data_IF_846927947732
#
_entry.id   IF_846927947732
#
_cell.length_a   1.000
_cell.length_b   1.000
_cell.length_c   1.000
_cell.angle_alpha   90.00
_cell.angle_beta   90.00
_cell.angle_gamma   90.00
#
_symmetry.space_group_name_H-M   'P 1'
#
loop_
_entity.id
_entity.type
_entity.pdbx_description
1 polymer ?
#
# COMPACT_ATOMS: atom_id res chain seq x y z
N UNK A 1 23.95 54.57 32.72
CA UNK A 1 25.66 54.33 33.19
C UNK A 1 25.99 52.94 32.96
N UNK A 2 27.22 52.86 31.76
CA UNK A 2 28.09 51.92 31.36
C UNK A 2 27.61 50.82 31.25
N UNK A 3 27.80 50.43 29.88
CA UNK A 3 28.62 49.90 29.27
C UNK A 3 29.19 48.02 29.96
N UNK A 4 29.30 47.34 28.63
CA UNK A 4 29.85 46.97 27.53
C UNK A 4 29.70 45.49 26.70
N UNK A 5 29.46 45.75 25.74
CA UNK A 5 29.76 44.78 24.88
C UNK A 5 30.80 44.35 24.55
N UNK A 6 31.10 43.48 23.51
CA UNK A 6 31.07 42.01 23.00
C UNK A 6 32.64 41.45 22.84
N UNK A 7 32.94 40.28 22.79
CA UNK A 7 34.24 39.70 21.90
C UNK A 7 33.53 38.77 21.08
N UNK A 8 34.41 39.55 19.52
CA UNK A 8 34.32 38.72 18.56
C UNK A 8 35.66 37.91 18.66
N UNK A 9 35.80 37.06 17.63
CA UNK A 9 36.87 36.20 16.71
C UNK A 9 37.33 35.17 17.24
N UNK A 10 38.06 34.56 16.25
CA UNK A 10 38.10 33.74 15.19
C UNK A 10 39.26 33.04 14.72
N UNK A 11 39.08 32.54 13.77
CA UNK A 11 39.92 32.01 12.76
C UNK A 11 40.81 30.39 12.56
N UNK A 12 40.16 30.02 11.74
CA UNK A 12 40.85 29.59 10.14
C UNK A 12 42.04 29.11 10.57
N UNK A 13 42.16 28.18 9.97
CA UNK A 13 43.52 27.77 8.76
C UNK A 13 43.28 26.28 9.01
N UNK A 14 43.01 26.14 7.17
CA UNK A 14 44.23 26.07 5.98
C UNK A 14 44.78 24.52 6.14
N UNK A 15 44.67 23.58 5.14
CA UNK A 15 45.24 23.51 4.26
C UNK A 15 46.59 22.36 4.29
N UNK A 16 46.67 20.90 3.77
CA UNK A 16 47.27 20.76 2.89
C UNK A 16 47.01 19.24 2.19
N UNK A 17 47.11 19.76 0.67
CA UNK A 17 47.25 18.79 -0.28
C UNK A 17 47.94 17.72 -0.08
N UNK A 18 48.41 17.05 -0.61
CA UNK A 18 49.18 15.91 -0.97
C UNK A 18 48.59 14.75 -1.98
N UNK A 19 48.63 15.01 -3.50
CA UNK A 19 49.04 14.65 -4.86
C UNK A 19 50.03 13.41 -4.39
N UNK A 20 49.71 12.15 -4.90
CA UNK A 20 50.46 11.09 -5.43
C UNK A 20 49.89 10.38 -6.16
N UNK A 21 49.98 10.60 -7.81
CA UNK A 21 50.15 9.86 -8.65
C UNK A 21 51.26 8.56 -8.55
N UNK A 22 51.09 7.74 -8.76
CA UNK A 22 51.93 6.65 -9.28
C UNK A 22 51.16 5.93 -10.56
N UNK A 23 51.73 6.28 -11.87
CA UNK A 23 51.95 5.75 -13.05
C UNK A 23 52.33 4.53 -13.03
N UNK A 24 52.02 3.17 -13.76
CA UNK A 24 53.21 2.67 -13.91
C UNK A 24 52.41 1.24 -15.01
N UNK A 25 53.25 1.65 -16.44
CA UNK A 25 52.76 1.13 -17.70
C UNK A 25 53.72 0.18 -17.13
N UNK A 26 53.56 -1.35 -17.80
CA UNK A 26 54.38 -2.62 -18.08
C UNK A 26 54.09 -3.14 -19.00
N UNK A 27 54.08 -3.58 -20.33
CA UNK A 27 53.64 -4.20 -21.64
C UNK A 27 55.02 -5.35 -21.63
N UNK A 28 54.75 -6.24 -22.42
CA UNK A 28 55.61 -7.41 -23.03
C UNK A 28 55.75 -8.75 -22.15
N UNK A 29 55.07 -9.80 -22.88
CA UNK A 29 54.95 -10.53 -23.75
C UNK A 29 56.16 -11.81 -23.16
N UNK A 30 56.26 -12.50 -23.89
CA UNK A 30 56.54 -13.80 -24.28
C UNK A 30 56.27 -15.34 -24.11
N UNK A 31 55.63 -16.21 -25.11
CA UNK A 31 55.90 -17.28 -25.17
C UNK A 31 57.04 -18.53 -24.52
N UNK A 32 56.12 -19.80 -24.22
CA UNK A 32 56.55 -20.89 -24.67
C UNK A 32 55.69 -21.85 -24.83
N UNK A 33 55.76 -22.61 -25.59
CA UNK A 33 54.29 -23.64 -25.63
C UNK A 33 54.74 -24.96 -24.91
N UNK A 34 54.21 -25.99 -23.94
CA UNK A 34 53.63 -27.35 -24.30
C UNK A 34 52.10 -27.45 -24.57
N UNK A 35 52.50 -28.39 -25.53
CA UNK A 35 51.15 -29.37 -25.39
C UNK A 35 50.69 -30.38 -24.36
N UNK A 36 49.48 -29.62 -23.67
CA UNK A 36 48.91 -31.43 -23.49
C UNK A 36 47.03 -30.93 -23.78
N UNK A 37 46.61 -31.91 -24.51
CA UNK A 37 45.23 -32.35 -24.82
C UNK A 37 44.53 -32.26 -23.48
N UNK A 38 43.55 -31.93 -23.09
CA UNK A 38 41.94 -32.82 -22.84
C UNK A 38 40.78 -31.66 -22.96
N UNK A 39 39.81 -32.17 -23.25
CA UNK A 39 38.79 -32.13 -23.63
C UNK A 39 38.34 -30.52 -22.84
N UNK A 40 37.97 -29.72 -23.62
CA UNK A 40 37.38 -28.12 -23.16
C UNK A 40 35.62 -28.25 -23.69
N UNK A 41 34.94 -28.88 -22.90
CA UNK A 41 33.54 -28.42 -22.48
C UNK A 41 33.60 -26.80 -23.17
N UNK A 42 32.91 -26.72 -23.81
CA UNK A 42 32.33 -25.40 -24.43
C UNK A 42 31.34 -24.83 -23.42
N UNK A 43 31.55 -24.19 -22.55
CA UNK A 43 30.36 -23.57 -21.96
C UNK A 43 30.41 -22.09 -22.84
N UNK A 44 28.80 -22.15 -23.82
CA UNK A 44 27.93 -21.23 -24.32
C UNK A 44 27.79 -20.26 -23.46
N UNK A 45 28.57 -19.08 -23.41
CA UNK A 45 28.36 -18.11 -22.31
C UNK A 45 26.53 -17.32 -23.45
N UNK A 46 25.56 -18.08 -22.48
CA UNK A 46 24.33 -18.02 -22.93
C UNK A 46 24.50 -16.04 -22.52
N UNK A 47 24.33 -14.97 -23.64
CA UNK A 47 24.45 -14.07 -23.65
C UNK A 47 22.76 -13.54 -23.30
N UNK A 48 22.29 -13.51 -21.61
CA UNK A 48 21.23 -12.99 -21.62
C UNK A 48 20.56 -11.87 -22.54
N UNK A 49 19.94 -11.83 -23.45
CA UNK A 49 19.32 -10.89 -24.31
C UNK A 49 18.20 -10.33 -22.84
N UNK A 50 18.66 -9.09 -22.53
CA UNK A 50 17.94 -8.34 -20.97
C UNK A 50 16.97 -8.28 -22.05
N UNK A 51 15.49 -8.58 -21.57
CA UNK A 51 14.16 -7.87 -22.33
C UNK A 51 14.13 -6.64 -22.04
N UNK A 52 13.96 -5.58 -22.83
CA UNK A 52 13.95 -3.97 -22.33
C UNK A 52 12.44 -4.00 -21.32
N UNK A 53 12.70 -3.85 -20.47
CA UNK A 53 11.82 -3.50 -18.84
C UNK A 53 10.50 -3.06 -19.39
N UNK A 54 9.94 -2.35 -20.92
CA UNK A 54 8.77 -2.09 -21.58
C UNK A 54 8.12 -3.01 -21.94
N UNK A 55 9.03 -3.61 -22.37
CA UNK A 55 8.59 -5.10 -23.28
C UNK A 55 8.30 -5.76 -22.19
N UNK A 56 8.68 -5.94 -21.36
CA UNK A 56 8.34 -6.99 -20.05
C UNK A 56 7.14 -6.10 -19.87
N UNK A 57 6.80 -5.38 -19.28
CA UNK A 57 5.59 -4.80 -18.65
C UNK A 57 4.49 -4.79 -19.41
N UNK A 58 4.69 -4.67 -21.28
CA UNK A 58 3.78 -4.74 -21.63
C UNK A 58 3.65 -6.36 -22.36
N UNK A 59 3.89 -7.24 -21.82
CA UNK A 59 3.79 -8.66 -22.34
C UNK A 59 3.02 -9.08 -20.81
N UNK A 60 3.20 -8.74 -19.78
CA UNK A 60 2.35 -8.44 -18.67
C UNK A 60 1.41 -8.27 -18.90
N UNK A 61 1.45 -7.32 -19.21
CA UNK A 61 -0.04 -6.79 -19.39
C UNK A 61 -1.06 -6.94 -20.40
N UNK A 62 -0.48 -8.15 -21.03
CA UNK A 62 -1.18 -8.50 -22.00
C UNK A 62 -1.68 -10.39 -21.73
N UNK A 63 -0.96 -10.40 -21.56
CA UNK A 63 -1.17 -12.10 -20.48
C UNK A 63 -2.42 -12.63 -20.03
N UNK A 64 -3.10 -13.53 -20.57
CA UNK A 64 -4.86 -13.91 -19.84
C UNK A 64 -4.51 -13.99 -18.32
N UNK A 65 -4.86 -13.43 -17.84
CA UNK A 65 -5.31 -14.34 -16.00
C UNK A 65 -5.86 -15.76 -15.94
N UNK A 66 -4.52 -16.04 -15.01
CA UNK A 66 -4.74 -17.07 -14.36
C UNK A 66 -5.93 -17.32 -13.98
N UNK A 67 -6.29 -18.33 -14.19
CA UNK A 67 -7.70 -19.22 -13.55
C UNK A 67 -7.84 -19.35 -11.90
N UNK A 68 -6.46 -19.55 -11.55
CA UNK A 68 -6.39 -18.74 -9.89
C UNK A 68 -6.84 -18.06 -9.50
N UNK A 69 -6.56 -16.58 -10.08
CA UNK A 69 -6.93 -15.23 -9.90
C UNK A 69 -8.07 -14.76 -9.07
N UNK A 70 -9.23 -15.71 -9.60
CA UNK A 70 -10.55 -15.62 -9.26
C UNK A 70 -10.57 -16.26 -7.81
N UNK A 71 -9.62 -16.74 -7.34
CA UNK A 71 -10.25 -17.37 -6.05
C UNK A 71 -10.11 -16.52 -4.83
N UNK A 72 -9.04 -15.23 -5.17
CA UNK A 72 -8.87 -14.71 -3.70
C UNK A 72 -9.43 -13.11 -4.77
N UNK A 73 -9.78 -12.40 -4.16
CA UNK A 73 -10.17 -11.07 -4.81
C UNK A 73 -9.27 -10.10 -4.69
N UNK A 74 -7.96 -10.23 -4.17
CA UNK A 74 -6.85 -9.01 -4.30
C UNK A 74 -5.94 -9.61 -5.40
N UNK A 75 -5.32 -11.27 -5.82
CA UNK A 75 -5.56 -11.38 -6.47
C UNK A 75 -6.18 -11.00 -8.27
N UNK A 76 -7.43 -11.21 -8.26
CA UNK A 76 -8.23 -10.57 -8.97
C UNK A 76 -7.75 -8.96 -9.62
N UNK A 77 -8.42 -8.60 -8.18
CA UNK A 77 -8.01 -7.04 -8.04
C UNK A 77 -6.91 -5.94 -9.20
N UNK A 78 -5.56 -6.75 -8.71
CA UNK A 78 -4.10 -6.50 -9.25
C UNK A 78 -3.71 -6.42 -10.59
N UNK A 79 -4.49 -7.45 -11.52
CA UNK A 79 -4.81 -7.47 -12.38
C UNK A 79 -5.60 -6.52 -12.91
N UNK A 80 -7.02 -6.73 -12.92
CA UNK A 80 -8.02 -5.85 -12.87
C UNK A 80 -7.70 -4.00 -12.76
N UNK A 81 -6.67 -4.13 -11.75
CA UNK A 81 -6.43 -2.53 -12.05
C UNK A 81 -5.00 -2.13 -12.57
N UNK A 82 -4.33 -3.39 -13.22
CA UNK A 82 -3.12 -3.15 -14.17
C UNK A 82 -3.72 -3.19 -15.47
N UNK A 83 -4.67 -3.53 -16.13
CA UNK A 83 -4.72 -3.80 -17.26
C UNK A 83 -6.17 -3.78 -17.78
N UNK A 84 -5.96 -2.20 -18.60
CA UNK A 84 -7.38 -2.17 -18.88
C UNK A 84 -8.07 -2.72 -19.88
N UNK A 85 -7.86 -3.92 -20.43
CA UNK A 85 -8.05 -5.15 -21.39
C UNK A 85 -9.15 -6.11 -20.25
N UNK A 86 -8.10 -6.24 -18.98
CA UNK A 86 -9.30 -6.99 -18.00
C UNK A 86 -10.44 -6.80 -17.22
N UNK A 87 -10.12 -4.79 -17.69
CA UNK A 87 -11.47 -3.73 -16.69
C UNK A 87 -12.48 -4.21 -17.50
N UNK A 88 -12.43 -4.25 -18.93
CA UNK A 88 -13.38 -4.33 -20.04
C UNK A 88 -14.09 -5.94 -20.44
N UNK A 89 -12.96 -6.77 -19.90
CA UNK A 89 -13.86 -7.78 -19.96
C UNK A 89 -14.26 -8.33 -18.89
N UNK A 90 -14.13 -8.00 -17.39
CA UNK A 90 -15.08 -8.06 -16.12
C UNK A 90 -15.17 -6.99 -15.82
N UNK A 91 -15.70 -5.84 -16.67
CA UNK A 91 -16.89 -4.97 -16.00
C UNK A 91 -18.71 -5.93 -16.83
N UNK A 92 -19.47 -5.70 -16.19
CA UNK A 92 -20.85 -5.80 -17.28
C UNK A 92 -21.54 -4.40 -17.32
N UNK A 93 -21.94 -4.55 -18.21
CA UNK A 93 -22.40 -4.07 -19.08
C UNK A 93 -23.80 -4.52 -19.55
N UNK A 94 -25.30 -3.51 -19.39
CA UNK A 94 -24.95 -1.69 -19.49
C UNK A 94 -24.54 -2.02 -18.04
N UNK A 95 -23.71 -0.71 -17.66
CA UNK A 95 -23.33 -1.17 -15.80
C UNK A 95 -23.92 0.79 -15.32
N UNK A 96 -24.25 0.87 -14.26
CA UNK A 96 -24.76 1.84 -13.57
C UNK A 96 -23.71 2.85 -12.64
N UNK A 97 -23.47 4.14 -13.55
CA UNK A 97 -22.42 4.94 -12.52
C UNK A 97 -23.59 6.03 -12.04
N UNK A 98 -23.32 5.99 -10.33
CA UNK A 98 -24.28 6.93 -9.81
C UNK A 98 -23.58 8.17 -9.33
N UNK A 99 -23.57 9.21 -9.28
CA UNK A 99 -23.32 10.45 -9.07
C UNK A 99 -23.81 11.47 -8.47
N UNK A 100 -24.01 11.53 -6.70
CA UNK A 100 -24.33 12.21 -6.41
C UNK A 100 -26.07 12.15 -6.13
N UNK A 101 -26.63 10.79 -6.56
CA UNK A 101 -28.10 10.24 -6.41
C UNK A 101 -28.45 10.62 -8.42
N UNK A 102 -27.43 11.27 -9.13
CA UNK A 102 -27.54 10.87 -10.48
C UNK A 102 -27.32 9.79 -11.25
N UNK A 103 -28.20 8.85 -11.79
CA UNK A 103 -27.97 7.81 -12.44
C UNK A 103 -27.68 7.95 -14.15
N UNK A 104 -25.94 7.49 -14.42
CA UNK A 104 -25.77 7.14 -15.81
C UNK A 104 -25.79 6.31 -15.95
N UNK A 105 -26.66 5.47 -17.48
CA UNK A 105 -25.51 3.99 -17.74
C UNK A 105 -24.88 3.97 -19.05
N UNK A 106 -23.94 3.43 -18.10
CA UNK A 106 -22.58 2.90 -19.35
C UNK A 106 -22.93 1.59 -20.11
N UNK A 107 -23.38 1.90 -21.53
CA UNK A 107 -24.36 1.09 -22.22
C UNK A 107 -23.22 0.14 -22.72
N UNK A 108 -21.69 0.00 -22.91
CA UNK A 108 -21.16 -0.83 -24.25
C UNK A 108 -19.65 -0.85 -23.11
N UNK A 109 -18.57 -1.56 -23.58
CA UNK A 109 -17.51 -1.52 -23.61
C UNK A 109 -16.64 -0.31 -24.07
N UNK A 110 -16.95 -0.20 -25.29
CA UNK A 110 -16.61 0.96 -25.88
C UNK A 110 -17.23 2.34 -25.59
N UNK A 111 -17.66 2.59 -24.52
CA UNK A 111 -18.10 3.85 -23.90
C UNK A 111 -17.26 3.81 -21.90
N UNK A 112 -16.78 2.40 -22.03
CA UNK A 112 -15.94 2.63 -20.68
C UNK A 112 -14.50 2.88 -20.77
N UNK A 113 -14.12 4.32 -19.85
CA UNK A 113 -12.86 4.67 -19.56
C UNK A 113 -12.15 3.81 -18.48
N UNK A 114 -10.75 3.40 -18.88
CA UNK A 114 -10.35 3.16 -18.02
C UNK A 114 -10.21 3.96 -16.36
N UNK A 115 -10.46 2.98 -15.48
CA UNK A 115 -10.37 3.76 -14.11
C UNK A 115 -8.63 3.53 -13.49
N UNK A 116 -8.61 4.47 -12.53
CA UNK A 116 -7.14 4.23 -12.07
C UNK A 116 -7.37 3.49 -10.89
N UNK A 117 -6.64 2.94 -9.92
CA UNK A 117 -6.43 3.08 -8.70
C UNK A 117 -5.15 3.22 -8.00
N UNK A 118 -4.98 2.50 -6.80
CA UNK A 118 -4.50 2.77 -5.55
C UNK A 118 -2.58 2.33 -6.08
N UNK A 119 -2.35 1.54 -7.63
CA UNK A 119 -1.24 1.27 -7.98
C UNK A 119 -0.25 2.29 -8.09
N UNK A 120 -0.64 3.59 -8.34
CA UNK A 120 0.94 4.47 -8.47
C UNK A 120 0.66 4.83 -6.55
N UNK A 121 0.36 4.64 -5.66
CA UNK A 121 -0.17 5.41 -4.64
C UNK A 121 0.94 4.02 -4.12
N UNK A 122 1.45 3.20 -4.12
CA UNK A 122 2.19 2.09 -3.37
C UNK A 122 1.62 1.43 -2.80
N UNK A 123 0.56 2.05 -2.03
CA UNK A 123 -0.33 1.08 -1.15
C UNK A 123 -1.79 1.41 -0.95
N UNK A 124 -3.25 0.38 -0.62
CA UNK A 124 -3.91 0.30 -0.03
C UNK A 124 -4.20 0.33 1.50
N UNK A 125 -5.66 0.09 1.96
CA UNK A 125 -6.10 -0.32 3.32
C UNK A 125 -7.31 -0.85 3.15
N UNK A 126 -7.76 -1.85 4.41
CA UNK A 126 -8.38 -2.75 4.41
C UNK A 126 -9.37 -2.25 5.97
N UNK A 127 -10.47 -2.38 5.84
CA UNK A 127 -11.33 -1.67 6.93
C UNK A 127 -12.68 -3.26 6.94
N UNK A 128 -12.40 -3.95 8.23
CA UNK A 128 -12.95 -4.63 8.95
C UNK A 128 -13.83 -4.00 10.09
N UNK A 129 -15.20 -4.78 9.66
CA UNK A 129 -16.53 -3.45 11.48
C UNK A 129 -16.54 -4.65 12.22
N UNK A 130 -15.93 -6.00 11.93
CA UNK A 130 -15.90 -7.03 13.17
C UNK A 130 -14.87 -8.28 12.18
N UNK A 131 -15.25 -9.35 13.64
CA UNK A 131 -14.67 -10.25 13.41
C UNK A 131 -15.10 -11.05 12.05
N UNK A 132 -16.09 -10.97 11.59
CA UNK A 132 -16.55 -11.84 10.58
C UNK A 132 -16.39 -11.17 8.94
N UNK A 133 -15.80 -10.17 8.96
CA UNK A 133 -15.58 -9.70 8.14
C UNK A 133 -13.86 -9.98 7.72
N UNK A 134 -13.36 -9.63 9.11
CA UNK A 134 -12.06 -10.29 9.12
C UNK A 134 -11.77 -11.67 8.51
N UNK A 135 -12.64 -12.77 8.55
CA UNK A 135 -12.71 -13.91 8.15
C UNK A 135 -12.97 -13.73 6.65
N UNK A 136 -13.12 -12.87 5.78
CA UNK A 136 -13.24 -13.03 4.02
C UNK A 136 -12.13 -12.49 3.78
N UNK A 137 -11.18 -11.97 4.43
CA UNK A 137 -9.73 -11.50 4.39
C UNK A 137 -9.32 -13.28 3.76
N UNK A 138 -9.01 -13.43 2.41
CA UNK A 138 -7.91 -14.78 2.25
C UNK A 138 -9.59 -16.18 2.01
N UNK A 139 -10.26 -15.42 1.99
CA UNK A 139 -12.01 -16.71 1.82
C UNK A 139 -12.38 -16.61 0.45
N UNK A 140 -12.48 -17.90 0.29
CA UNK A 140 -12.74 -17.79 -1.19
C UNK A 140 -14.24 -17.97 -1.19
N UNK A 141 -14.90 -18.07 -0.59
CA UNK A 141 -16.41 -18.14 -0.91
C UNK A 141 -16.77 -16.30 -0.20
N UNK A 142 -16.05 -15.77 -0.07
CA UNK A 142 -16.23 -14.42 -0.40
C UNK A 142 -16.61 -14.33 -1.50
N UNK A 143 -17.80 -13.54 -2.03
CA UNK A 143 -18.70 -12.95 -3.42
C UNK A 143 -18.88 -12.05 -3.59
N UNK A 144 -18.71 -10.59 -2.51
CA UNK A 144 -18.79 -9.00 -2.64
C UNK A 144 -17.93 -8.19 -2.02
N UNK A 145 -17.19 -7.26 -2.70
CA UNK A 145 -16.45 -6.79 -2.26
C UNK A 145 -16.59 -5.23 -2.94
N UNK A 146 -16.43 -4.11 -1.78
CA UNK A 146 -16.00 -2.68 -2.62
C UNK A 146 -15.25 -2.26 -2.18
N UNK A 147 -14.20 -1.85 -3.54
CA UNK A 147 -13.02 -0.74 -2.88
C UNK A 147 -13.46 0.38 -2.85
N UNK A 148 -12.98 1.24 -2.72
CA UNK A 148 -13.66 2.83 -2.26
C UNK A 148 -12.36 3.84 -2.20
N UNK A 149 -12.60 4.90 -2.58
CA UNK A 149 -11.45 6.13 -2.82
C UNK A 149 -12.12 7.04 -1.89
N UNK A 150 -11.55 7.47 -1.02
CA UNK A 150 -11.85 7.79 -0.03
C UNK A 150 -11.33 9.34 -0.07
N UNK A 151 -11.86 10.52 -0.20
CA UNK A 151 -11.54 11.75 0.00
C UNK A 151 -12.22 12.80 1.05
N UNK A 152 -11.33 13.20 2.38
CA UNK A 152 -11.95 13.89 3.35
C UNK A 152 -12.00 15.36 3.18
N UNK A 153 -11.02 16.01 2.19
CA UNK A 153 -11.07 17.43 2.24
C UNK A 153 -12.17 17.69 1.26
N UNK A 154 -12.26 16.77 0.54
CA UNK A 154 -13.87 17.10 -0.59
C UNK A 154 -14.97 16.05 -0.01
N UNK A 155 -15.14 15.81 1.11
CA UNK A 155 -16.14 14.88 2.07
C UNK A 155 -16.79 14.12 0.78
N UNK A 156 -15.67 13.33 0.02
CA UNK A 156 -16.37 12.66 -1.32
C UNK A 156 -15.74 10.95 -1.28
N UNK A 157 -16.72 10.44 -1.91
CA UNK A 157 -16.24 9.05 -1.28
C UNK A 157 -16.33 8.03 -2.95
N UNK A 158 -15.83 7.29 -3.93
CA UNK A 158 -16.01 6.46 -4.97
C UNK A 158 -16.08 5.21 -4.92
N UNK A 159 -16.97 4.62 -4.94
CA UNK A 159 -17.39 3.48 -4.87
C UNK A 159 -17.44 2.62 -6.08
N UNK A 160 -16.45 1.15 -6.42
CA UNK A 160 -16.33 0.27 -7.25
C UNK A 160 -16.93 -1.34 -6.76
N UNK A 161 -18.44 -1.33 -7.15
CA UNK A 161 -18.40 -2.48 -6.71
C UNK A 161 -18.29 -4.31 -7.41
N UNK A 162 -17.65 -4.99 -6.59
CA UNK A 162 -17.18 -6.06 -7.41
C UNK A 162 -18.54 -7.13 -7.06
N UNK A 163 -18.95 -8.46 -7.49
CA UNK A 163 -19.31 -9.22 -7.36
C UNK A 163 -18.56 -10.62 -8.12
N UNK A 164 -18.84 -11.46 -7.39
CA UNK A 164 -18.62 -12.77 -7.95
C UNK A 164 -19.57 -13.71 -8.62
N UNK A 165 -19.36 -13.37 -10.08
CA UNK A 165 -20.55 -14.24 -10.98
C UNK A 165 -20.03 -15.51 -11.92
N UNK A 166 -20.76 -16.38 -11.59
CA UNK A 166 -20.02 -17.57 -11.85
C UNK A 166 -18.66 -17.87 -11.68
N UNK A 167 -18.33 -17.70 -10.65
CA UNK A 167 -16.95 -18.03 -10.06
C UNK A 167 -15.91 -17.05 -10.76
N UNK A 168 -16.32 -15.41 -11.38
CA UNK A 168 -15.47 -14.87 -11.63
C UNK A 168 -15.40 -13.47 -10.71
N UNK A 169 -14.46 -12.67 -10.55
CA UNK A 169 -14.92 -11.30 -9.99
C UNK A 169 -15.02 -11.10 -11.16
N UNK A 170 -16.55 -9.38 -11.27
CA UNK A 170 -16.95 -8.60 -12.13
C UNK A 170 -17.04 -7.26 -11.24
N UNK A 171 -16.93 -6.30 -12.03
CA UNK A 171 -17.34 -5.02 -11.44
C UNK A 171 -18.88 -4.49 -12.20
N UNK A 172 -19.50 -4.15 -11.00
CA UNK A 172 -21.14 -3.95 -11.49
C UNK A 172 -21.27 -3.04 -11.10
N UNK A 173 -21.38 -2.06 -10.46
CA UNK A 173 -21.41 -0.09 -10.58
C UNK A 173 -20.83 0.46 -9.66
N UNK A 174 -20.61 1.86 -10.58
CA UNK A 174 -19.32 2.61 -9.77
C UNK A 174 -20.64 3.89 -9.04
N UNK A 175 -20.41 4.28 -7.65
CA UNK A 175 -20.83 5.30 -7.34
C UNK A 175 -20.08 6.34 -6.57
N UNK A 176 -20.40 7.75 -6.74
CA UNK A 176 -19.69 8.57 -6.17
C UNK A 176 -21.00 9.22 -5.06
N UNK A 177 -20.61 9.69 -4.07
CA UNK A 177 -21.32 9.74 -2.75
C UNK A 177 -20.58 11.06 -1.72
N UNK A 178 -21.19 11.15 -0.98
CA UNK A 178 -20.51 12.46 0.23
C UNK A 178 -20.18 11.37 1.16
N UNK A 179 -19.18 11.68 2.11
CA UNK A 179 -18.71 10.41 2.65
C UNK A 179 -19.58 10.22 3.73
N UNK A 180 -20.33 11.14 4.26
CA UNK A 180 -21.43 11.09 5.24
C UNK A 180 -22.18 9.64 5.40
N UNK A 181 -22.45 9.19 3.48
CA UNK A 181 -23.86 8.60 3.58
C UNK A 181 -23.00 6.91 3.56
N UNK A 182 -21.85 6.91 3.83
CA UNK A 182 -21.43 5.30 3.70
C UNK A 182 -21.32 5.26 5.04
N UNK A 183 -21.36 3.65 5.11
CA UNK A 183 -20.97 2.73 6.70
C UNK A 183 -19.76 3.17 7.29
N UNK A 184 -19.33 3.17 8.77
CA UNK A 184 -18.58 3.22 9.35
C UNK A 184 -17.89 5.18 8.93
N UNK A 185 -18.79 6.16 8.24
CA UNK A 185 -18.27 7.20 8.28
C UNK A 185 -17.75 7.87 9.59
N UNK A 186 -18.70 7.97 10.52
CA UNK A 186 -17.71 8.39 11.77
C UNK A 186 -16.37 7.94 12.62
N UNK A 187 -16.32 6.91 12.27
CA UNK A 187 -14.88 5.85 12.08
C UNK A 187 -14.09 6.53 11.42
N UNK A 188 -14.03 6.73 9.70
CA UNK A 188 -13.79 7.25 8.96
C UNK A 188 -12.77 8.76 9.31
N UNK A 189 -13.69 9.39 9.65
CA UNK A 189 -13.53 10.71 10.06
C UNK A 189 -12.78 10.77 10.82
N UNK A 190 -13.04 10.11 12.44
CA UNK A 190 -11.89 9.77 14.06
C UNK A 190 -10.76 9.67 12.74
N UNK A 191 -10.71 8.09 12.76
CA UNK A 191 -9.49 7.56 11.87
C UNK A 191 -8.24 8.87 11.25
N UNK A 192 -9.07 9.97 10.40
CA UNK A 192 -8.37 10.49 9.31
C UNK A 192 -7.73 11.96 10.82
N UNK A 193 -8.56 11.79 11.51
CA UNK A 193 -8.51 12.97 12.69
C UNK A 193 -7.29 12.70 13.06
N UNK A 194 -7.52 11.11 13.55
CA UNK A 194 -5.78 10.62 14.20
C UNK A 194 -5.01 10.34 13.69
N UNK A 195 -4.79 9.97 12.34
CA UNK A 195 -3.74 10.42 11.21
C UNK A 195 -2.99 11.41 11.10
N UNK A 196 -3.96 12.51 11.36
CA UNK A 196 -3.68 13.92 10.82
C UNK A 196 -3.03 14.91 11.97
N UNK A 197 -3.61 14.33 13.73
CA UNK A 197 -3.25 15.54 14.44
C UNK A 197 -2.46 14.17 15.16
N UNK A 198 -0.88 14.98 14.54
CA UNK A 198 0.32 14.12 15.18
C UNK A 198 0.38 14.71 16.57
N UNK A 199 -0.06 15.77 17.08
CA UNK A 199 0.20 16.71 18.17
C UNK A 199 -0.97 15.83 19.73
N UNK A 200 -1.91 15.41 19.30
CA UNK A 200 -2.61 15.02 19.99
C UNK A 200 -2.97 13.60 20.14
N UNK A 201 -2.14 12.72 18.68
CA UNK A 201 -2.76 11.57 18.91
C UNK A 201 -2.42 10.62 20.09
N UNK A 202 -1.60 10.81 21.41
CA UNK A 202 -1.61 10.06 22.42
C UNK A 202 -3.15 9.84 23.10
N UNK A 203 -3.91 11.39 22.61
CA UNK A 203 -4.92 11.50 23.23
C UNK A 203 -6.41 10.34 22.96
N UNK A 204 -6.12 10.22 21.78
CA UNK A 204 -6.72 8.90 21.28
C UNK A 204 -6.27 7.31 21.18
N UNK A 205 -5.60 7.12 21.81
CA UNK A 205 -4.52 5.91 22.85
C UNK A 205 -5.96 5.34 23.76
N UNK A 206 -5.76 3.81 24.35
CA UNK A 206 -5.72 3.50 25.19
C UNK A 206 -3.91 3.72 25.62
N UNK A 207 -4.56 3.53 27.93
CA UNK A 207 -3.37 3.69 28.46
C UNK A 207 -2.34 2.72 28.24
N UNK A 208 -2.32 1.62 27.57
CA UNK A 208 -1.40 0.69 27.59
C UNK A 208 -2.19 -0.04 25.59
N UNK A 209 -1.51 0.07 24.48
CA UNK A 209 -1.98 -0.28 23.22
C UNK A 209 -0.26 -1.53 23.38
N UNK A 210 -1.26 -2.60 22.76
CA UNK A 210 -0.60 -3.73 22.40
C UNK A 210 0.08 -3.14 21.04
N UNK A 211 1.93 -3.39 21.07
CA UNK A 211 2.66 -3.38 19.99
C UNK A 211 3.56 -4.48 19.75
N UNK A 212 3.41 -4.65 18.34
CA UNK A 212 4.21 -5.94 17.91
C UNK A 212 4.84 -5.43 16.71
N UNK A 213 6.17 -5.86 16.30
CA UNK A 213 6.88 -4.90 15.50
C UNK A 213 8.75 -5.45 15.37
N UNK A 214 9.28 -4.90 14.64
CA UNK A 214 10.65 -5.44 14.34
C UNK A 214 11.40 -4.50 15.63
N UNK A 215 11.94 -5.96 16.07
CA UNK A 215 12.63 -5.58 17.18
C UNK A 215 14.05 -4.90 16.89
N UNK A 216 14.42 -3.50 17.14
CA UNK A 216 15.61 -2.22 17.04
C UNK A 216 17.06 -3.35 17.38
N UNK A 217 17.06 -4.46 18.50
CA UNK A 217 17.89 -4.28 18.73
C UNK A 217 18.96 -5.92 17.99
N UNK A 218 17.67 -6.85 17.37
CA UNK A 218 17.98 -7.78 16.85
C UNK A 218 17.21 -7.96 15.61
N UNK A 219 18.03 -8.05 14.16
CA UNK A 219 17.77 -8.09 12.71
C UNK A 219 17.04 -9.41 12.56
N UNK A 220 15.68 -9.01 11.97
CA UNK A 220 14.30 -10.35 11.53
C UNK A 220 14.25 -10.56 12.82
N UNK A 221 14.23 -10.33 14.04
CA UNK A 221 13.45 -10.62 15.35
C UNK A 221 11.73 -9.82 15.17
N UNK A 222 11.06 -10.33 16.11
CA UNK A 222 10.00 -9.22 16.68
C UNK A 222 9.74 -9.17 17.98
N UNK A 223 9.50 -7.48 18.33
CA UNK A 223 9.43 -7.78 19.88
C UNK A 223 7.31 -7.49 19.93
N UNK A 224 7.73 -7.82 21.07
CA UNK A 224 5.84 -8.00 21.60
C UNK A 224 5.85 -7.38 22.72
N UNK A 225 4.80 -6.28 23.19
CA UNK A 225 4.86 -5.97 24.49
C UNK A 225 3.52 -4.77 24.49
N UNK A 226 3.06 -4.07 25.52
CA UNK A 226 2.82 -2.98 26.05
C UNK A 226 3.15 -1.73 25.63
N UNK A 227 2.98 -1.06 25.28
CA UNK A 227 3.28 0.64 25.28
C UNK A 227 2.47 1.44 26.12
N UNK A 228 3.32 2.37 26.61
CA UNK A 228 2.69 3.51 27.19
C UNK A 228 1.83 4.32 26.19
N UNK A 229 1.03 4.71 26.20
CA UNK A 229 0.29 6.27 25.14
C UNK A 229 1.47 7.57 24.90
N UNK A 230 2.57 7.45 26.10
CA UNK A 230 3.48 8.48 26.27
C UNK A 230 4.15 7.77 25.20
N UNK A 231 4.95 6.64 24.66
CA UNK A 231 5.74 6.51 24.03
C UNK A 231 5.48 6.08 22.63
N UNK A 232 4.20 6.57 22.07
CA UNK A 232 3.91 6.06 20.96
C UNK A 232 4.85 6.87 20.11
N UNK A 233 5.01 8.61 20.14
CA UNK A 233 5.97 8.85 19.05
C UNK A 233 7.31 8.02 18.93
N UNK A 234 7.46 6.55 19.74
CA UNK A 234 8.62 5.76 19.11
C UNK A 234 8.32 4.79 18.23
N UNK A 235 6.99 4.08 18.42
CA UNK A 235 6.52 3.44 17.91
C UNK A 235 5.57 3.66 16.93
N UNK A 236 5.04 4.82 16.49
CA UNK A 236 4.06 5.02 15.67
C UNK A 236 4.29 4.55 14.33
N UNK A 237 3.77 4.08 13.07
CA UNK A 237 3.67 3.62 12.05
C UNK A 237 3.22 4.69 11.37
N UNK A 238 3.96 4.85 9.34
CA UNK A 238 3.48 5.31 8.92
C UNK A 238 1.75 5.49 8.93
N UNK A 239 1.20 6.50 8.42
CA UNK A 239 -0.17 6.10 8.65
C UNK A 239 -0.92 7.14 7.12
N UNK A 240 -1.36 6.37 6.39
CA UNK A 240 -2.19 7.26 5.23
C UNK A 240 -3.61 8.22 5.65
N UNK A 241 -3.66 9.41 5.34
CA UNK A 241 -4.10 10.28 5.17
C UNK A 241 -5.05 11.14 4.28
N UNK A 242 -5.95 12.13 4.62
CA UNK A 242 -7.26 12.66 3.88
C UNK A 242 -6.91 12.15 2.14
N UNK A 243 -6.27 11.26 1.50
CA UNK A 243 -7.22 10.78 0.47
C UNK A 243 -6.38 9.52 0.43
N UNK A 244 -7.21 8.49 0.43
CA UNK A 244 -6.55 6.72 0.65
C UNK A 244 -7.21 5.79 -0.64
N UNK A 245 -7.20 4.56 -0.77
CA UNK A 245 -8.31 3.23 -1.16
C UNK A 245 -8.63 2.80 0.11
N UNK A 246 -9.50 2.21 0.07
CA UNK A 246 -9.87 1.26 0.98
C UNK A 246 -10.59 0.06 0.50
N UNK A 247 -10.21 -1.05 1.03
CA UNK A 247 -10.99 -2.23 0.35
C UNK A 247 -12.17 -2.67 1.81
N UNK A 248 -13.20 -3.22 1.23
CA UNK A 248 -14.42 -3.32 1.63
C UNK A 248 -14.84 -4.73 1.52
N UNK A 249 -14.47 -5.56 2.43
CA UNK A 249 -15.52 -7.12 2.13
C UNK A 249 -16.62 -7.02 2.49
N UNK A 250 -17.18 -8.11 1.40
CA UNK A 250 -18.69 -8.15 2.08
C UNK A 250 -19.60 -7.44 1.92
N UNK A 251 -20.79 -6.74 2.28
CA UNK A 251 -22.42 -6.06 1.85
C UNK A 251 -21.92 -4.94 3.58
N UNK A 252 -21.51 -3.77 2.83
CA UNK A 252 -21.40 -2.53 3.54
C UNK A 252 -22.66 -2.46 4.26
N UNK A 253 -23.28 -2.88 5.16
CA UNK A 253 -23.87 -2.85 6.43
C UNK A 253 -23.15 -1.60 7.71
N UNK A 254 -24.66 -0.91 8.36
CA UNK A 254 -24.08 -0.53 9.85
C UNK A 254 -24.01 -1.28 10.94
N UNK A 255 -22.73 -2.19 11.24
CA UNK A 255 -22.51 -3.29 11.96
C UNK A 255 -22.37 -2.61 13.75
N UNK A 256 -23.08 -2.89 14.34
CA UNK A 256 -23.05 -2.10 15.71
C UNK A 256 -21.92 -2.95 16.75
N UNK A 257 -20.90 -3.13 15.95
CA UNK A 257 -19.77 -3.45 16.71
C UNK A 257 -19.21 -1.98 16.95
N UNK A 258 -18.53 -2.30 18.13
CA UNK A 258 -17.72 -1.30 19.40
C UNK A 258 -16.16 -1.61 18.76
N UNK A 259 -16.04 -2.33 17.47
CA UNK A 259 -14.49 -2.54 17.56
C UNK A 259 -14.45 -2.09 16.01
N UNK A 260 -13.18 -2.09 15.43
CA UNK A 260 -12.52 -1.79 14.01
C UNK A 260 -11.58 -2.23 13.51
N UNK A 261 -10.83 -3.15 12.56
CA UNK A 261 -9.37 -3.48 12.59
C UNK A 261 -9.42 -2.83 10.77
N UNK A 262 -8.24 -2.15 10.97
CA UNK A 262 -7.96 -1.47 9.84
C UNK A 262 -6.65 -1.87 9.23
N UNK A 263 -6.38 -2.03 8.08
CA UNK A 263 -5.15 -2.08 7.53
C UNK A 263 -4.35 -1.50 6.83
N UNK A 264 -3.15 -1.22 6.41
CA UNK A 264 -2.44 -0.68 6.11
C UNK A 264 -1.47 -1.84 4.92
N UNK A 265 -1.66 -1.81 3.72
CA UNK A 265 -0.60 -2.79 2.92
C UNK A 265 0.07 -2.57 1.47
N UNK A 266 1.29 -2.47 1.55
CA UNK A 266 2.35 -2.22 0.76
C UNK A 266 1.81 -2.73 -0.89
N UNK A 267 2.71 -2.52 -1.75
CA UNK A 267 2.57 -2.78 -3.11
C UNK A 267 3.86 -2.99 -3.33
N UNK A 268 4.38 -4.31 -3.03
CA UNK A 268 5.87 -4.63 -3.66
C UNK A 268 6.88 -4.19 -2.57
N UNK A 269 6.58 -3.38 -1.14
CA UNK A 269 7.28 -2.33 -1.29
C UNK A 269 7.78 -2.41 0.93
N UNK A 270 7.06 -3.96 1.30
CA UNK A 270 6.84 -3.86 3.07
C UNK A 270 6.14 -3.49 3.89
N UNK A 271 5.56 -2.23 3.78
CA UNK A 271 4.57 -1.49 4.06
C UNK A 271 3.71 -2.51 4.74
N UNK A 272 3.29 -2.76 5.95
CA UNK A 272 2.29 -3.66 6.83
C UNK A 272 2.17 -2.99 8.08
N UNK A 273 1.07 -2.59 8.15
CA UNK A 273 0.32 -2.62 9.12
C UNK A 273 -0.80 -2.67 9.54
N UNK A 274 -1.27 -3.16 10.81
CA UNK A 274 -2.19 -3.56 11.77
C UNK A 274 -3.05 -2.93 13.02
N UNK A 275 -4.30 -1.96 12.56
CA UNK A 275 -4.66 -1.45 13.55
C UNK A 275 -5.90 -1.80 14.03
N UNK A 276 -6.16 -1.89 15.45
CA UNK A 276 -7.07 -1.95 16.29
C UNK A 276 -7.75 -1.03 17.21
N UNK A 277 -8.94 -0.82 16.47
CA UNK A 277 -9.41 0.27 17.77
C UNK A 277 -10.92 -0.25 18.31
N UNK A 278 -11.25 0.21 19.22
CA UNK A 278 -12.58 0.32 20.38
C UNK A 278 -13.55 1.51 20.43
N UNK A 279 -14.21 1.39 20.71
CA UNK A 279 -15.42 2.48 21.03
C UNK A 279 -15.64 2.33 22.26
N UNK A 280 -15.64 3.54 23.07
CA UNK A 280 -15.71 3.14 24.54
C UNK A 280 -16.59 4.71 24.50
N UNK A 281 -17.42 3.85 24.37
CA UNK A 281 -18.96 5.41 24.48
C UNK A 281 -19.19 6.14 23.11
N UNK A 282 -18.51 7.32 22.92
CA UNK A 282 -18.71 8.03 21.75
C UNK A 282 -16.99 8.37 20.90
N UNK A 283 -16.25 7.65 21.86
CA UNK A 283 -15.07 7.94 21.55
C UNK A 283 -14.09 6.40 21.03
N UNK A 284 -13.53 6.39 19.85
CA UNK A 284 -12.65 5.26 19.58
C UNK A 284 -11.07 5.52 20.25
N UNK A 285 -10.73 4.21 20.47
CA UNK A 285 -9.46 4.40 21.01
C UNK A 285 -8.48 2.90 20.34
N UNK A 286 -7.21 3.73 20.01
CA UNK A 286 -6.15 2.54 19.36
C UNK A 286 -5.79 1.53 20.40
N UNK A 287 -5.60 0.56 20.34
CA UNK A 287 -5.85 -0.73 21.05
C UNK A 287 -4.89 -1.51 20.73
N UNK A 288 -4.02 -1.87 20.11
CA UNK A 288 -3.27 -2.21 18.99
C UNK A 288 -2.66 -1.85 18.05
N UNK A 289 -1.07 -2.17 18.11
CA UNK A 289 -0.69 -1.98 16.50
C UNK A 289 0.34 -3.08 16.22
N UNK A 290 -0.05 -3.37 15.16
CA UNK A 290 0.79 -4.30 14.61
C UNK A 290 2.26 -3.60 13.35
N UNK A 291 3.54 -3.73 12.86
CA UNK A 291 3.70 -3.10 11.71
C UNK A 291 5.47 -4.01 11.56
#
# INVERSE_FOLDING_TARGET
MRHLAPIFFPVCCIVSFICCLFMTTGCMDRSSRVTDSLDADTVEVIQSDSIPLDSLSKMISQAPMPKAADELFEDFFFNYAANVEVQRARTIFPMVYEDNGLEVLIESKQDWKRESFFMADGYYTILCQDQKQLKMLGDTATSEVTVQKLSFPENEVKEWLFSRIRGKWCLRSIGVKELSEIPDHEFLKFYNTFATDTLHQESYLAEYVTFKGPDPDEDFSTMEGDIMREQWPMFKPWLPENEFYCIRYGKQNNVASDKRYFFVRGISNGIQTDLVFIRKGKAWELVKVES
#
